data_IF_952391029268
#
_entry.id   IF_952391029268
#
_cell.length_a   1.000
_cell.length_b   1.000
_cell.length_c   1.000
_cell.angle_alpha   90.00
_cell.angle_beta   90.00
_cell.angle_gamma   90.00
#
_symmetry.space_group_name_H-M   'P 1'
#
loop_
_entity.id
_entity.type
_entity.pdbx_description
1 polymer ?
#
# COMPACT_ATOMS: atom_id res chain seq x y z
N UNK A 1 -15.38 1.59 10.16
CA UNK A 1 -14.21 1.28 9.97
C UNK A 1 -13.33 2.28 9.09
N UNK A 2 -12.22 3.23 8.79
CA UNK A 2 -11.70 3.58 7.45
C UNK A 2 -10.75 2.47 7.13
N UNK A 3 -10.97 1.90 6.05
CA UNK A 3 -10.08 0.62 5.39
C UNK A 3 -8.83 1.41 4.68
N UNK A 4 -9.31 2.14 4.25
CA UNK A 4 -8.04 3.01 3.11
C UNK A 4 -7.82 4.39 3.49
N UNK A 5 -6.37 4.78 3.06
CA UNK A 5 -5.89 6.09 2.56
C UNK A 5 -6.25 6.77 1.70
N UNK A 6 -6.73 7.68 1.03
CA UNK A 6 -6.40 7.68 -0.60
C UNK A 6 -6.93 9.41 -0.90
N UNK A 7 -5.69 9.78 -1.98
CA UNK A 7 -5.47 10.93 -2.32
C UNK A 7 -5.64 11.32 -3.87
N UNK A 8 -5.51 11.74 -4.00
CA UNK A 8 -5.52 12.64 -5.61
C UNK A 8 -4.36 13.01 -5.90
N UNK A 9 -3.40 13.03 -6.97
CA UNK A 9 -2.53 13.03 -7.38
C UNK A 9 -2.42 14.11 -8.26
N UNK A 10 -1.84 15.23 -8.13
CA UNK A 10 -1.62 16.45 -9.73
C UNK A 10 -0.52 15.56 -10.73
N UNK A 11 0.40 14.20 -10.55
CA UNK A 11 1.07 14.00 -11.35
C UNK A 11 0.50 13.19 -12.20
N UNK A 12 1.61 12.76 -13.24
CA UNK A 12 0.83 11.84 -14.39
C UNK A 12 0.60 10.70 -13.53
N UNK A 13 0.43 9.56 -13.84
CA UNK A 13 0.19 8.05 -13.32
C UNK A 13 1.72 7.65 -13.57
N UNK A 14 2.61 7.59 -14.37
CA UNK A 14 4.18 7.34 -14.51
C UNK A 14 4.51 7.53 -13.21
N UNK A 15 4.54 9.12 -13.09
CA UNK A 15 5.22 10.19 -12.34
C UNK A 15 4.67 10.01 -10.56
N UNK A 16 3.80 9.63 -10.78
CA UNK A 16 3.15 9.29 -8.63
C UNK A 16 3.29 7.51 -8.85
N UNK A 17 3.45 6.78 -9.65
CA UNK A 17 4.36 5.32 -9.42
C UNK A 17 5.65 5.56 -8.76
N UNK A 18 6.68 6.10 -9.88
CA UNK A 18 7.80 6.68 -9.17
C UNK A 18 7.94 7.69 -7.68
N UNK A 19 7.18 8.41 -7.97
CA UNK A 19 7.06 9.13 -6.85
C UNK A 19 6.74 8.17 -5.08
N UNK A 20 5.72 7.37 -5.30
CA UNK A 20 5.08 6.17 -4.51
C UNK A 20 6.46 5.32 -4.02
N UNK A 21 7.23 4.78 -4.97
CA UNK A 21 8.32 3.98 -4.72
C UNK A 21 9.72 4.71 -4.29
N UNK A 22 9.65 5.74 -4.67
CA UNK A 22 11.35 6.41 -3.89
C UNK A 22 10.73 7.18 -2.41
N UNK A 23 9.40 7.57 -2.19
CA UNK A 23 9.33 7.63 -0.60
C UNK A 23 9.02 6.19 0.14
N UNK A 24 8.54 5.61 -0.74
CA UNK A 24 8.79 4.25 0.25
C UNK A 24 10.01 3.88 0.65
N UNK A 25 11.33 4.20 -0.24
CA UNK A 25 12.87 3.71 -0.10
C UNK A 25 12.72 4.72 1.27
N UNK A 26 12.73 6.09 1.02
CA UNK A 26 12.96 7.20 1.88
C UNK A 26 12.74 6.54 2.93
N UNK A 27 11.57 6.38 3.45
CA UNK A 27 10.72 5.82 4.76
C UNK A 27 11.69 4.61 5.34
N UNK A 28 12.60 4.23 4.50
CA UNK A 28 13.70 3.01 5.49
C UNK A 28 12.62 1.25 4.66
N UNK A 29 11.92 1.64 3.91
CA UNK A 29 11.16 0.15 3.47
C UNK A 29 11.52 0.21 2.17
N UNK A 30 11.23 -1.46 1.53
CA UNK A 30 11.87 -1.79 0.32
C UNK A 30 10.47 -2.63 -0.19
N UNK A 31 10.62 -1.79 -1.91
CA UNK A 31 10.19 -1.85 -2.88
C UNK A 31 10.16 -3.55 -3.24
N UNK A 32 9.51 -4.56 -3.29
CA UNK A 32 9.55 -5.94 -3.24
C UNK A 32 9.16 -6.13 -4.70
N UNK A 33 7.73 -5.90 -5.32
CA UNK A 33 7.28 -5.74 -6.81
C UNK A 33 6.05 -4.53 -6.76
N UNK A 34 6.35 -4.63 -8.37
CA UNK A 34 5.09 -3.61 -8.46
C UNK A 34 4.26 -4.89 -9.76
N UNK A 35 3.33 -4.49 -9.65
CA UNK A 35 2.18 -5.18 -10.45
C UNK A 35 1.21 -4.08 -11.26
N UNK A 36 1.87 -4.20 -12.37
CA UNK A 36 1.19 -3.93 -13.55
C UNK A 36 -0.45 -4.35 -13.89
N UNK A 37 -1.29 -4.03 -13.05
CA UNK A 37 -2.51 -5.03 -13.13
C UNK A 37 -3.24 -4.62 -15.07
N UNK A 38 -2.83 -3.34 -15.16
CA UNK A 38 -3.41 -3.08 -16.58
C UNK A 38 -2.97 -3.61 -17.56
N UNK A 39 -1.78 -4.24 -17.60
CA UNK A 39 -0.99 -4.91 -18.28
C UNK A 39 -1.46 -6.59 -18.49
N UNK A 40 -1.60 -6.76 -17.28
CA UNK A 40 -2.59 -8.16 -17.16
C UNK A 40 -3.60 -8.80 -17.44
N UNK A 41 -4.40 -7.53 -17.10
CA UNK A 41 -5.88 -7.70 -17.69
C UNK A 41 -5.41 -7.64 -19.53
N UNK A 42 -4.90 -6.86 -19.77
CA UNK A 42 -5.11 -6.47 -21.25
C UNK A 42 -4.73 -7.95 -22.19
N UNK A 43 -3.70 -8.43 -21.36
CA UNK A 43 -3.18 -9.54 -22.23
C UNK A 43 -4.22 -10.99 -22.10
N UNK A 44 -5.41 -10.80 -21.26
CA UNK A 44 -6.77 -11.72 -21.02
C UNK A 44 -8.01 -11.12 -21.89
N UNK A 45 -7.54 -9.69 -23.00
CA UNK A 45 -9.00 -9.37 -23.49
C UNK A 45 -9.42 -7.94 -22.81
N UNK A 46 -9.29 -7.90 -22.01
CA UNK A 46 -10.04 -6.70 -20.36
C UNK A 46 -9.50 -5.58 -20.64
N UNK A 47 -9.81 -4.51 -21.24
CA UNK A 47 -9.70 -3.00 -20.90
C UNK A 47 -9.46 -2.38 -19.34
N UNK A 48 -8.55 -1.64 -19.41
CA UNK A 48 -8.63 -0.92 -18.13
C UNK A 48 -7.91 0.00 -17.76
N UNK A 49 -7.87 1.36 -17.78
CA UNK A 49 -7.04 2.54 -16.87
C UNK A 49 -5.66 1.88 -16.14
N UNK A 50 -5.05 2.74 -16.63
CA UNK A 50 -3.86 2.44 -15.65
C UNK A 50 -3.82 2.08 -13.92
N UNK A 51 -3.30 1.17 -13.42
CA UNK A 51 -3.77 0.06 -12.36
C UNK A 51 -2.24 -0.32 -11.79
N UNK A 52 -1.63 0.18 -11.00
CA UNK A 52 -0.59 -0.44 -10.80
C UNK A 52 -0.57 -0.92 -9.12
N UNK A 53 -0.09 -1.95 -8.57
CA UNK A 53 0.06 -2.30 -6.92
C UNK A 53 1.79 -2.54 -6.44
N UNK A 54 2.32 -1.53 -5.72
CA UNK A 54 3.26 -1.09 -5.36
C UNK A 54 3.36 -2.36 -3.69
N UNK A 55 4.40 -3.23 -3.96
CA UNK A 55 4.04 -4.03 -3.06
C UNK A 55 5.68 -3.32 -2.22
N UNK A 56 5.71 -3.33 -0.86
CA UNK A 56 7.00 -3.27 0.29
C UNK A 56 6.69 -3.72 1.68
N UNK A 57 7.95 -4.09 1.98
CA UNK A 57 7.86 -4.62 3.36
C UNK A 57 8.98 -3.99 4.23
N UNK A 58 8.82 -3.79 5.45
CA UNK A 58 9.88 -3.66 6.53
C UNK A 58 10.03 -5.04 7.51
N UNK A 59 11.01 -5.79 7.74
CA UNK A 59 11.01 -6.69 8.11
C UNK A 59 10.87 -7.04 9.26
N UNK A 60 10.98 -5.49 10.40
CA UNK A 60 10.52 -5.51 11.72
C UNK A 60 9.59 -5.37 11.78
N UNK A 61 8.54 -4.72 11.28
CA UNK A 61 6.79 -5.22 11.50
C UNK A 61 6.56 -6.46 10.73
N UNK A 62 6.91 -6.87 9.43
CA UNK A 62 6.07 -8.62 9.35
C UNK A 62 6.61 -9.24 10.50
N UNK A 63 8.53 -9.37 10.66
CA UNK A 63 8.21 -10.39 12.10
C UNK A 63 7.46 -10.00 12.98
N UNK A 64 7.39 -8.86 13.61
CA UNK A 64 6.51 -8.42 14.73
C UNK A 64 4.95 -8.93 14.36
N UNK A 65 4.22 -8.57 13.38
CA UNK A 65 3.19 -8.88 13.33
C UNK A 65 2.63 -10.58 12.81
N UNK A 66 3.52 -10.91 12.61
CA UNK A 66 3.27 -12.56 12.35
C UNK A 66 3.90 -13.47 13.73
N UNK A 67 4.73 -12.98 14.85
CA UNK A 67 4.98 -13.34 16.02
C UNK A 67 3.66 -13.05 16.87
N UNK A 68 2.53 -11.93 16.42
CA UNK A 68 1.52 -12.07 16.99
C UNK A 68 0.36 -12.59 16.71
N UNK A 69 -0.11 -12.64 15.67
CA UNK A 69 -0.57 -13.90 15.05
C UNK A 69 -0.21 -13.98 13.52
N UNK A 70 -0.41 -15.55 13.28
CA UNK A 70 0.25 -15.69 11.92
C UNK A 70 -0.69 -15.33 10.60
N UNK A 71 -2.09 -15.37 10.94
CA UNK A 71 -2.83 -15.25 10.13
C UNK A 71 -2.79 -13.86 9.63
N UNK A 72 -2.01 -12.83 10.25
CA UNK A 72 -1.48 -11.75 9.44
C UNK A 72 -1.06 -11.83 8.41
N UNK A 73 -0.55 -12.76 8.10
CA UNK A 73 0.13 -13.05 7.02
C UNK A 73 -0.61 -13.07 5.67
N UNK A 74 -1.95 -12.86 5.59
CA UNK A 74 -2.76 -13.05 4.86
C UNK A 74 -2.96 -11.40 4.04
N UNK A 75 -2.61 -10.43 5.43
CA UNK A 75 -2.42 -9.19 5.14
C UNK A 75 -1.31 -8.63 4.69
N UNK A 76 -0.18 -9.41 3.84
CA UNK A 76 1.09 -9.21 4.08
C UNK A 76 1.31 -9.21 2.63
N UNK A 77 1.84 -8.75 1.86
CA UNK A 77 3.26 -7.40 2.37
C UNK A 77 2.22 -6.16 2.05
N UNK A 78 2.50 -4.67 2.61
CA UNK A 78 1.95 -3.85 2.54
C UNK A 78 1.58 -3.65 1.31
N UNK A 79 0.96 -2.31 0.81
CA UNK A 79 0.65 -2.22 -0.99
C UNK A 79 0.06 -0.58 -0.52
N UNK A 80 0.97 0.04 -1.79
CA UNK A 80 -0.01 0.96 -1.66
C UNK A 80 -0.53 1.14 -3.36
N UNK A 81 -1.80 1.16 -3.69
CA UNK A 81 -2.21 1.15 -5.51
C UNK A 81 -2.11 2.79 -5.98
N UNK A 82 -1.61 2.51 -7.28
CA UNK A 82 -1.66 4.16 -8.10
C UNK A 82 -2.57 3.41 -9.17
N UNK A 83 -3.55 4.55 -9.29
CA UNK A 83 -4.83 4.15 -10.62
C UNK A 83 -4.80 5.48 -10.77
N UNK A 84 -5.85 5.05 -12.05
CA UNK A 84 -6.46 5.83 -12.83
C UNK A 84 -7.86 5.81 -12.87
N UNK A 85 -8.89 6.74 -12.49
CA UNK A 85 -10.20 6.63 -12.69
C UNK A 85 -10.81 8.02 -12.69
N UNK A 86 -11.80 7.99 -13.56
CA UNK A 86 -12.21 9.36 -14.48
C UNK A 86 -11.33 10.29 -14.40
N UNK A 87 -10.30 9.85 -15.01
CA UNK A 87 -9.49 10.92 -15.88
C UNK A 87 -8.26 11.53 -14.95
N UNK A 88 -8.27 10.64 -13.48
CA UNK A 88 -7.35 11.14 -12.11
C UNK A 88 -6.63 10.22 -11.54
N UNK A 89 -5.56 10.56 -11.30
CA UNK A 89 -4.86 9.65 -10.44
C UNK A 89 -4.96 9.78 -9.30
N UNK A 90 -4.73 8.46 -8.79
CA UNK A 90 -5.17 8.50 -7.07
C UNK A 90 -4.16 7.33 -6.47
N UNK A 91 -3.71 7.52 -5.53
CA UNK A 91 -2.90 6.53 -4.40
C UNK A 91 -3.28 6.48 -3.40
N UNK A 92 -3.56 5.18 -3.18
CA UNK A 92 -4.38 4.86 -2.45
C UNK A 92 -3.82 3.20 -1.54
N UNK A 93 -3.89 3.43 0.18
CA UNK A 93 -3.20 2.53 0.74
C UNK A 93 -4.36 1.53 2.03
N UNK A 94 -3.85 0.86 1.92
CA UNK A 94 -4.98 -0.12 3.24
C UNK A 94 -3.86 0.63 4.53
N UNK A 95 -4.93 0.45 5.70
CA UNK A 95 -4.51 1.44 6.94
C UNK A 95 -4.19 0.42 7.80
N UNK A 96 -2.93 0.10 8.79
CA UNK A 96 -2.41 -0.70 9.18
C UNK A 96 -3.65 -1.10 10.33
N UNK A 97 -4.33 0.38 10.85
CA UNK A 97 -4.92 0.58 12.16
C UNK A 97 -6.20 -0.41 12.06
N UNK A 98 -6.95 -1.02 10.61
CA UNK A 98 -7.78 -1.81 10.67
C UNK A 98 -7.51 -3.57 11.19
N UNK A 99 -6.00 -3.75 11.19
CA UNK A 99 -6.07 -5.02 11.70
C UNK A 99 -6.11 -5.17 12.89
N UNK A 100 -6.30 -4.42 14.01
CA UNK A 100 -6.71 -4.57 15.51
C UNK A 100 -8.12 -4.78 15.12
N UNK A 101 -8.89 -4.92 14.09
CA UNK A 101 -10.60 -5.08 14.17
C UNK A 101 -10.61 -6.28 13.59
N UNK A 102 -9.44 -6.66 12.68
CA UNK A 102 -9.54 -7.64 11.86
C UNK A 102 -9.16 -9.32 12.70
N UNK A 103 -7.88 -8.73 13.97
CA UNK A 103 -7.85 -9.83 14.85
C UNK A 103 -7.58 -9.28 16.29
N UNK A 104 -8.79 -8.88 16.71
CA UNK A 104 -9.07 -8.12 18.07
C UNK A 104 -8.38 -8.93 19.24
N UNK A 105 -7.42 -10.56 19.03
CA UNK A 105 -6.87 -11.16 19.87
C UNK A 105 -5.42 -11.25 20.09
N UNK A 106 -5.04 -10.26 19.19
CA UNK A 106 -3.86 -9.96 18.57
C UNK A 106 -3.08 -9.14 19.77
N UNK A 107 -1.81 -9.38 19.87
CA UNK A 107 -1.13 -8.21 20.72
C UNK A 107 -0.22 -7.88 19.87
N UNK A 108 -1.02 -6.31 19.15
CA UNK A 108 -0.07 -5.52 18.44
C UNK A 108 0.45 -4.52 18.60
N UNK A 109 0.16 -3.45 19.90
CA UNK A 109 0.16 -3.01 20.82
C UNK A 109 0.39 -1.32 19.46
N UNK A 110 1.47 -0.86 19.98
CA UNK A 110 1.56 0.19 18.88
C UNK A 110 2.21 0.40 17.25
N UNK A 111 2.33 -0.49 17.05
CA UNK A 111 2.68 -1.10 15.81
C UNK A 111 1.61 -0.52 14.77
N UNK A 112 0.47 -0.87 14.17
CA UNK A 112 -0.64 -0.56 13.40
C UNK A 112 -0.96 0.66 13.18
N UNK A 113 -0.64 1.64 14.47
CA UNK A 113 -0.96 2.78 14.28
C UNK A 113 0.68 3.52 13.66
N UNK A 114 1.81 3.00 14.38
CA UNK A 114 3.18 3.33 13.69
C UNK A 114 3.07 3.18 12.18
N UNK A 115 2.99 1.91 11.56
CA UNK A 115 2.83 2.08 10.40
C UNK A 115 1.84 2.45 9.22
N UNK A 116 0.91 2.56 10.17
CA UNK A 116 -0.40 3.60 9.70
C UNK A 116 -0.02 5.00 9.07
N UNK A 117 0.86 5.59 10.33
CA UNK A 117 1.60 7.12 10.25
C UNK A 117 2.22 7.16 8.64
N UNK A 118 3.32 5.84 9.01
CA UNK A 118 4.12 5.66 7.65
C UNK A 118 4.14 5.77 6.39
N UNK A 119 2.46 4.77 6.08
CA UNK A 119 2.14 4.73 4.62
C UNK A 119 1.40 6.27 4.54
N UNK A 120 1.08 6.88 5.63
CA UNK A 120 0.01 8.21 5.26
C UNK A 120 1.08 8.97 4.77
N UNK A 121 2.03 9.30 5.20
CA UNK A 121 3.39 9.89 4.77
C UNK A 121 4.04 10.01 3.80
N UNK A 122 3.87 8.33 2.86
CA UNK A 122 4.52 8.01 2.35
C UNK A 122 3.32 8.55 0.55
N UNK A 123 1.96 8.37 1.17
CA UNK A 123 0.83 9.20 0.18
C UNK A 123 0.97 10.27 0.19
N UNK A 124 1.07 11.12 1.25
CA UNK A 124 0.96 12.61 1.45
C UNK A 124 2.27 13.36 0.63
N UNK A 125 3.61 12.40 0.42
CA UNK A 125 4.52 12.81 -0.77
C UNK A 125 4.49 12.93 -1.93
N UNK A 126 4.08 11.58 -1.98
CA UNK A 126 3.64 11.10 -3.06
C UNK A 126 2.49 12.07 -4.45
N UNK A 127 2.18 12.43 -3.61
CA UNK A 127 0.65 13.36 -4.39
C UNK A 127 1.51 14.54 -5.08
#
# INVERSE_FOLDING_TARGET
MEFDYTLVSSKSFDDAVQAVEKEISNSGMKVLYVHDVQKSLSEKGFKRDGFKIVEFCNAKFANAFLNADIEIGLCMPCKINVYISGGETFISGMRPVVLSQFFPNADLGGMPAELDQIIKTIINNSK
#
